data_IF_438472845211
#
_entry.id   IF_438472845211
#
_cell.length_a   1.000
_cell.length_b   1.000
_cell.length_c   1.000
_cell.angle_alpha   90.00
_cell.angle_beta   90.00
_cell.angle_gamma   90.00
#
_symmetry.space_group_name_H-M   'P 1'
#
loop_
_entity.id
_entity.type
_entity.pdbx_description
1 polymer ?
#
# COMPACT_ATOMS: atom_id res chain seq x y z
N UNK A 1 17.87 -0.61 7.52
CA UNK A 1 16.82 0.09 7.39
C UNK A 1 15.79 0.18 8.25
N UNK A 2 15.23 1.11 8.88
CA UNK A 2 14.16 1.78 9.65
C UNK A 2 13.06 1.47 9.21
N UNK A 3 11.83 0.64 9.50
CA UNK A 3 10.46 0.76 9.34
C UNK A 3 9.79 2.31 9.87
N UNK A 4 8.71 2.33 8.62
CA UNK A 4 8.04 3.97 9.26
C UNK A 4 7.30 3.58 10.16
N UNK A 5 7.17 4.93 11.15
CA UNK A 5 6.42 4.40 12.39
C UNK A 5 4.53 3.42 12.64
N UNK A 6 4.45 2.68 12.74
CA UNK A 6 3.28 2.43 13.05
C UNK A 6 3.35 1.26 11.81
N UNK A 7 4.00 1.20 10.84
CA UNK A 7 4.18 -0.27 9.93
C UNK A 7 4.06 -1.63 10.47
N UNK A 8 5.05 -1.91 11.74
CA UNK A 8 5.14 -3.32 12.12
C UNK A 8 3.43 -3.50 13.09
N UNK A 9 2.87 -2.22 13.23
CA UNK A 9 1.64 -2.45 13.48
C UNK A 9 0.39 -2.78 12.84
N UNK A 10 0.80 -1.91 11.74
CA UNK A 10 -0.43 -2.18 10.38
C UNK A 10 -0.26 -3.88 10.40
N UNK A 11 0.79 -4.47 9.66
CA UNK A 11 0.84 -5.70 9.07
C UNK A 11 0.80 -6.42 10.13
N UNK A 12 1.02 -6.66 11.69
CA UNK A 12 0.36 -7.15 12.33
C UNK A 12 -0.92 -7.43 12.59
N UNK A 13 -1.57 -6.56 12.31
CA UNK A 13 -3.76 -6.19 12.81
C UNK A 13 -3.73 -6.47 11.40
N UNK A 14 -2.81 -6.63 9.70
CA UNK A 14 -3.85 -7.34 8.73
C UNK A 14 -3.43 -9.00 8.88
N UNK A 15 -2.25 -9.08 9.56
CA UNK A 15 -2.15 -10.49 9.67
C UNK A 15 -2.85 -11.64 11.05
N UNK A 16 -3.44 -10.68 11.90
CA UNK A 16 -4.52 -11.17 13.11
C UNK A 16 -5.70 -11.66 12.44
N UNK A 17 -6.17 -10.31 11.23
CA UNK A 17 -7.62 -10.42 10.40
C UNK A 17 -7.38 -11.35 9.52
N UNK A 18 -6.36 -12.10 9.20
CA UNK A 18 -6.27 -13.15 8.34
C UNK A 18 -6.04 -12.71 6.89
N UNK A 19 -6.24 -11.39 6.83
CA UNK A 19 -5.71 -10.92 5.42
C UNK A 19 -4.63 -11.05 4.74
N UNK A 20 -4.40 -11.01 3.50
CA UNK A 20 -3.35 -11.34 2.09
C UNK A 20 -3.01 -10.28 2.25
N UNK A 21 -1.45 -10.19 2.27
CA UNK A 21 -0.83 -9.19 1.91
C UNK A 21 0.22 -9.00 0.73
N UNK A 22 0.20 -8.02 0.05
CA UNK A 22 1.70 -8.03 -1.02
C UNK A 22 2.37 -7.12 -0.77
N UNK A 23 3.67 -6.74 -1.11
CA UNK A 23 4.35 -6.03 -1.18
C UNK A 23 4.41 -5.11 -2.62
N UNK A 24 4.05 -3.75 -2.96
CA UNK A 24 4.29 -3.64 -4.55
C UNK A 24 5.92 -2.20 -4.05
N UNK A 25 6.32 -2.44 -4.15
CA UNK A 25 7.02 -1.10 -4.98
C UNK A 25 8.32 -1.18 -6.18
N UNK A 26 8.63 0.45 -6.18
CA UNK A 26 9.42 0.85 -7.60
C UNK A 26 10.52 0.33 -7.54
N UNK A 27 11.52 -0.31 -6.30
CA UNK A 27 12.43 -1.07 -6.29
C UNK A 27 12.85 -2.14 -6.95
N UNK A 28 14.11 -2.66 -6.95
CA UNK A 28 14.38 -4.00 -7.80
C UNK A 28 14.10 -5.37 -6.72
N UNK A 29 13.30 -5.85 -6.94
CA UNK A 29 12.85 -7.32 -6.27
C UNK A 29 13.82 -7.79 -5.62
N UNK A 30 15.18 -7.84 -5.45
CA UNK A 30 16.54 -8.35 -4.17
C UNK A 30 16.54 -7.02 -3.33
N UNK A 31 16.23 -5.60 -3.93
CA UNK A 31 16.31 -4.65 -2.46
C UNK A 31 14.89 -4.84 -1.81
N UNK A 32 13.66 -5.36 -2.51
CA UNK A 32 12.57 -5.07 -1.47
C UNK A 32 12.47 -6.79 -0.67
N UNK A 33 13.20 -7.60 -1.03
CA UNK A 33 13.60 -8.79 -0.35
C UNK A 33 14.63 -8.70 0.75
N UNK A 34 15.75 -7.93 0.50
CA UNK A 34 16.66 -7.62 1.75
C UNK A 34 16.41 -6.54 2.45
N UNK A 35 14.85 -5.62 1.80
CA UNK A 35 14.58 -4.78 3.00
C UNK A 35 13.85 -5.71 4.28
N UNK A 36 12.91 -6.37 3.58
CA UNK A 36 12.15 -7.27 4.39
C UNK A 36 12.66 -8.28 5.27
N UNK A 37 13.69 -8.93 4.86
CA UNK A 37 14.33 -9.52 5.55
C UNK A 37 15.07 -8.94 6.80
N UNK A 38 15.57 -7.85 6.56
CA UNK A 38 16.44 -6.86 7.41
C UNK A 38 15.42 -6.61 8.42
N UNK A 39 14.19 -6.48 8.30
CA UNK A 39 12.97 -5.81 9.05
C UNK A 39 12.31 -6.95 10.06
N UNK A 40 12.60 -8.27 9.43
CA UNK A 40 11.77 -9.63 9.93
C UNK A 40 10.57 -9.49 9.45
N UNK A 41 9.86 -8.51 8.47
CA UNK A 41 8.59 -9.15 7.63
C UNK A 41 8.77 -9.68 6.22
N UNK A 42 9.55 -10.44 6.13
CA UNK A 42 9.79 -11.61 5.26
C UNK A 42 8.88 -12.63 5.08
N UNK A 43 8.25 -13.08 6.37
CA UNK A 43 7.45 -14.00 6.10
C UNK A 43 6.14 -13.52 6.48
N UNK A 44 5.47 -12.30 6.46
CA UNK A 44 4.48 -11.63 6.84
C UNK A 44 3.77 -11.21 5.10
N UNK A 45 4.44 -11.38 4.36
CA UNK A 45 4.32 -11.00 2.66
C UNK A 45 3.47 -12.45 2.32
N UNK A 46 2.52 -12.95 1.37
CA UNK A 46 2.20 -13.45 0.56
C UNK A 46 2.61 -13.53 -0.83
N UNK A 47 3.36 -12.08 -1.55
CA UNK A 47 3.51 -11.72 -2.34
C UNK A 47 4.68 -10.68 -2.37
N UNK A 48 5.60 -10.80 -3.73
CA UNK A 48 6.47 -9.68 -3.45
C UNK A 48 6.41 -9.23 -5.16
N UNK A 49 6.12 -7.51 -5.46
CA UNK A 49 5.87 -7.47 -7.04
C UNK A 49 7.20 -5.73 -6.72
N UNK A 50 7.77 -6.00 -7.39
CA UNK A 50 8.91 -4.83 -8.48
C UNK A 50 7.85 -4.54 -9.42
N UNK A 51 7.53 -2.98 -9.54
CA UNK A 51 7.08 -2.36 -10.60
C UNK A 51 8.58 -1.89 -11.37
N UNK A 52 10.09 -1.99 -11.15
CA UNK A 52 11.05 -1.54 -11.82
C UNK A 52 10.79 -1.89 -12.97
N UNK A 53 10.82 -3.22 -13.80
CA UNK A 53 10.43 -4.03 -14.85
C UNK A 53 9.07 -3.50 -15.70
N UNK A 54 8.08 -2.62 -15.00
CA UNK A 54 6.93 -2.65 -15.49
C UNK A 54 7.64 -1.50 -17.04
N UNK A 55 6.50 -2.05 -18.13
CA UNK A 55 7.16 -0.60 -19.34
C UNK A 55 6.06 0.56 -18.47
N UNK A 56 4.87 0.65 -17.81
CA UNK A 56 4.90 1.81 -16.92
C UNK A 56 5.00 1.39 -15.74
N UNK A 57 5.55 2.40 -15.02
CA UNK A 57 5.87 2.12 -13.54
C UNK A 57 4.69 3.16 -13.31
N UNK A 58 4.65 3.39 -11.70
CA UNK A 58 4.18 4.08 -10.77
C UNK A 58 4.06 5.68 -11.30
N UNK A 59 3.02 6.18 -11.30
CA UNK A 59 1.46 6.08 -11.22
C UNK A 59 0.69 5.56 -12.50
N UNK A 60 0.82 4.44 -13.01
CA UNK A 60 0.51 3.34 -13.52
C UNK A 60 -0.35 2.42 -12.92
N UNK A 61 -1.66 1.83 -12.66
CA UNK A 61 -2.27 0.94 -11.89
C UNK A 61 -1.33 -0.43 -11.71
N UNK A 62 -0.91 -0.80 -13.10
CA UNK A 62 -0.56 -1.96 -13.19
C UNK A 62 0.33 -3.09 -11.98
N UNK A 63 1.28 -3.17 -11.31
CA UNK A 63 1.71 -3.09 -10.52
C UNK A 63 0.39 -3.39 -8.92
N UNK A 64 -0.19 -2.79 -9.08
CA UNK A 64 -1.15 -3.01 -8.06
C UNK A 64 -2.45 -3.71 -8.47
N UNK A 65 -2.71 -4.28 -9.89
CA UNK A 65 -3.61 -4.45 -10.11
C UNK A 65 -3.45 -6.35 -10.39
N UNK A 66 -2.04 -6.51 -10.54
CA UNK A 66 -1.02 -7.65 -10.91
C UNK A 66 -1.06 -8.41 -9.29
N UNK A 67 -0.67 -7.34 -8.36
CA UNK A 67 -0.79 -7.95 -6.81
C UNK A 67 -2.38 -8.60 -6.75
N UNK A 68 -3.38 -7.39 -6.60
CA UNK A 68 -4.31 -8.17 -6.68
C UNK A 68 -4.85 -9.27 -6.94
N UNK A 69 -4.98 -9.05 -8.73
CA UNK A 69 -5.32 -10.27 -8.85
C UNK A 69 -4.24 -11.86 -8.35
N UNK A 70 -2.94 -11.21 -8.01
CA UNK A 70 -2.04 -12.72 -7.36
C UNK A 70 -2.43 -13.32 -5.97
N UNK A 71 -3.26 -12.07 -5.41
CA UNK A 71 -4.16 -12.05 -4.00
C UNK A 71 -5.56 -12.91 -3.94
N UNK A 72 -5.77 -13.11 -5.26
CA UNK A 72 -7.29 -13.43 -5.47
C UNK A 72 -8.38 -12.57 -5.29
N UNK A 73 -8.05 -11.40 -4.86
CA UNK A 73 -9.03 -10.28 -4.70
C UNK A 73 -9.08 -9.09 -5.71
N UNK A 74 -10.30 -8.74 -5.84
CA UNK A 74 -11.10 -7.76 -6.90
C UNK A 74 -10.44 -6.36 -6.07
N UNK A 75 -10.23 -5.11 -6.68
CA UNK A 75 -9.53 -4.32 -6.31
C UNK A 75 -10.43 -3.47 -5.59
N UNK A 76 -11.50 -3.25 -5.76
CA UNK A 76 -12.72 -2.62 -4.58
C UNK A 76 -12.34 -3.74 -3.19
N UNK A 77 -11.68 -4.77 -3.32
CA UNK A 77 -11.54 -5.29 -1.92
C UNK A 77 -10.14 -4.93 -1.67
N UNK A 78 -9.61 -4.31 -2.16
CA UNK A 78 -7.75 -4.00 -1.65
C UNK A 78 -7.65 -2.71 -1.21
N UNK A 79 -6.96 -2.67 -0.19
CA UNK A 79 -5.97 -1.41 0.62
C UNK A 79 -4.85 -1.25 0.20
N UNK A 80 -4.37 -0.06 -0.22
CA UNK A 80 -3.17 0.53 -0.85
C UNK A 80 -3.20 1.05 0.27
N UNK A 81 -1.67 0.82 1.02
CA UNK A 81 -0.90 1.75 1.99
C UNK A 81 -0.05 3.03 1.33
N UNK A 82 0.42 4.32 1.23
CA UNK A 82 0.96 3.96 0.66
C UNK A 82 1.83 5.60 0.56
N UNK A 83 3.03 5.96 0.95
CA UNK A 83 3.84 7.31 1.23
C UNK A 83 4.06 8.01 -0.37
N UNK A 84 4.08 7.65 -0.98
CA UNK A 84 4.34 8.82 -2.15
C UNK A 84 3.25 8.86 -3.18
N UNK A 85 3.47 10.01 -3.91
CA UNK A 85 2.74 10.65 -4.67
C UNK A 85 2.12 9.28 -5.79
N UNK A 86 3.37 9.10 -6.28
CA UNK A 86 2.86 8.22 -7.43
C UNK A 86 2.14 7.09 -6.89
N UNK A 87 2.63 6.70 -5.92
CA UNK A 87 2.13 5.17 -5.73
C UNK A 87 0.92 5.72 -5.15
N UNK A 88 0.06 6.69 -4.18
CA UNK A 88 -1.32 6.68 -3.85
C UNK A 88 -1.91 6.80 -5.09
N UNK A 89 -1.38 7.54 -6.57
CA UNK A 89 -2.05 7.97 -8.19
C UNK A 89 -2.10 6.62 -8.01
N UNK A 90 -1.53 5.74 -8.48
CA UNK A 90 -1.33 4.37 -9.21
C UNK A 90 -2.35 3.36 -8.19
N UNK A 91 -2.65 3.40 -7.26
CA UNK A 91 -3.57 2.62 -6.08
C UNK A 91 -4.63 3.33 -6.76
N UNK A 92 -5.23 5.01 -6.65
CA UNK A 92 -6.63 5.42 -6.65
C UNK A 92 -6.97 5.15 -8.37
N UNK A 93 -5.80 4.84 -8.95
CA UNK A 93 -6.08 4.21 -10.57
C UNK A 93 -6.41 3.40 -10.93
N UNK A 94 -6.05 2.14 -10.01
CA UNK A 94 -6.47 0.79 -9.47
C UNK A 94 -7.53 0.84 -9.14
N UNK A 95 -8.36 1.45 -8.93
CA UNK A 95 -9.88 1.79 -8.06
C UNK A 95 -9.97 0.77 -7.05
N UNK A 96 -8.49 0.74 -6.10
CA UNK A 96 -8.15 0.45 -4.85
C UNK A 96 -8.90 1.42 -3.75
N UNK A 97 -8.90 1.39 -2.36
CA UNK A 97 -8.84 2.46 -1.39
C UNK A 97 -7.50 2.58 -1.31
N UNK A 98 -7.20 3.60 -0.95
CA UNK A 98 -5.32 4.36 -0.91
C UNK A 98 -5.80 4.77 1.00
N UNK A 99 -5.05 4.65 1.57
CA UNK A 99 -4.51 5.04 3.35
C UNK A 99 -3.29 5.83 2.28
N UNK A 100 -3.10 6.98 2.52
CA UNK A 100 -1.68 7.69 2.11
C UNK A 100 -0.90 7.82 3.50
N UNK A 101 0.07 8.00 3.64
CA UNK A 101 1.06 8.24 5.08
C UNK A 101 2.36 8.77 4.66
N UNK A 102 2.47 9.87 3.78
CA UNK A 102 3.15 10.88 3.04
C UNK A 102 4.09 11.83 4.84
N UNK A 103 5.49 11.84 4.25
CA UNK A 103 6.36 12.22 4.49
C UNK A 103 6.07 13.67 5.47
N UNK A 104 6.13 13.83 6.78
CA UNK A 104 5.82 15.36 7.17
C UNK A 104 6.12 16.58 6.43
N UNK A 105 7.03 16.59 5.32
CA UNK A 105 7.46 17.38 4.08
C UNK A 105 6.16 17.71 3.41
N UNK A 106 5.74 16.64 2.99
CA UNK A 106 4.76 16.18 2.12
C UNK A 106 3.18 16.37 2.76
N UNK A 107 2.92 16.30 3.85
CA UNK A 107 1.36 16.29 4.21
C UNK A 107 0.68 17.55 3.91
N UNK A 108 1.33 18.63 3.72
CA UNK A 108 0.76 19.49 3.03
C UNK A 108 0.65 19.84 1.44
N UNK A 109 1.08 18.90 0.76
CA UNK A 109 0.70 18.99 -0.83
C UNK A 109 -0.72 18.68 -0.92
N UNK A 110 -1.66 19.65 -1.71
CA UNK A 110 -2.85 19.21 -1.77
C UNK A 110 -2.97 18.05 -2.49
N UNK A 111 -2.26 17.59 -3.32
CA UNK A 111 -2.36 16.19 -4.01
C UNK A 111 -2.58 15.11 -2.91
N UNK A 112 -1.51 15.13 -2.11
CA UNK A 112 -2.62 14.25 -0.96
C UNK A 112 -3.80 14.43 -0.34
N UNK A 113 -4.03 15.37 0.06
CA UNK A 113 -5.53 15.21 0.44
C UNK A 113 -6.52 15.54 -0.78
N UNK A 114 -6.62 15.65 -2.23
CA UNK A 114 -7.63 15.33 -3.05
C UNK A 114 -7.60 13.64 -2.79
N UNK A 115 -6.13 12.91 -3.34
CA UNK A 115 -6.04 11.51 -3.19
C UNK A 115 -6.53 10.80 -1.74
N UNK A 116 -6.60 11.61 -0.61
CA UNK A 116 -7.11 11.16 0.57
C UNK A 116 -8.80 11.04 0.65
N UNK A 117 -9.68 12.21 0.26
CA UNK A 117 -10.76 12.43 -0.08
C UNK A 117 -11.23 11.83 -0.46
N UNK A 118 -10.58 11.26 -2.05
CA UNK A 118 -11.57 10.56 -3.14
C UNK A 118 -11.11 8.91 -2.37
N UNK A 119 -10.67 8.35 -1.45
CA UNK A 119 -10.22 7.53 -1.18
C UNK A 119 -11.10 6.93 0.03
N UNK A 120 -12.21 8.02 0.62
CA UNK A 120 -13.11 7.25 1.82
C UNK A 120 -14.08 6.49 1.05
N UNK A 121 -14.03 5.08 1.05
CA UNK A 121 -15.51 4.36 0.84
C UNK A 121 -16.74 4.66 1.54
N UNK A 122 -17.46 4.89 0.72
CA UNK A 122 -18.88 5.67 0.82
C UNK A 122 -19.92 4.26 1.03
N UNK A 123 -19.39 2.97 1.32
CA UNK A 123 -20.04 1.59 2.10
C UNK A 123 -19.18 1.03 2.84
N UNK A 124 -18.25 1.15 3.38
CA UNK A 124 -18.11 -0.50 3.84
C UNK A 124 -18.21 -0.33 5.39
N UNK A 125 -19.03 -0.76 6.03
CA UNK A 125 -19.13 -1.04 7.56
C UNK A 125 -17.80 -1.60 8.65
N UNK A 126 -17.29 -1.90 7.32
CA UNK A 126 -15.74 -2.79 8.18
C UNK A 126 -14.94 -2.09 8.83
N UNK A 127 -14.30 -0.94 8.65
CA UNK A 127 -12.90 -0.19 9.13
C UNK A 127 -13.36 1.18 9.43
N UNK A 128 -13.73 1.26 10.72
CA UNK A 128 -13.65 2.34 11.40
C UNK A 128 -11.69 2.54 12.29
N UNK A 129 -11.07 3.51 11.37
CA UNK A 129 -9.75 3.96 12.02
C UNK A 129 -10.82 4.77 13.32
N UNK A 130 -10.74 4.26 14.79
CA UNK A 130 -10.67 4.94 15.68
C UNK A 130 -9.38 6.30 15.67
N UNK A 131 -9.59 7.18 14.99
CA UNK A 131 -8.44 8.29 15.49
C UNK A 131 -8.68 8.54 16.88
N UNK A 132 -7.56 8.08 17.57
CA UNK A 132 -7.09 8.26 19.16
C UNK A 132 -6.62 10.01 18.73
N UNK A 133 -7.34 10.54 19.25
CA UNK A 133 -6.69 11.77 19.74
C UNK A 133 -5.73 11.86 20.48
#
# INVERSE_FOLDING_TARGET
MALKPGAEHAVAACARASRAMAVVSSSPESVIRHALASTGLDRSFDAVFSAEDDEHGKPHPGAYLRAAAALGASPDECIVIEDSLNGVLAGVSAQMTVVAVPEAADRCDPCFAIATLACVPRNSGAWRIESGV
#
